data_IF_355851815398
#
_entry.id   IF_355851815398
#
_cell.length_a   1.000
_cell.length_b   1.000
_cell.length_c   1.000
_cell.angle_alpha   90.00
_cell.angle_beta   90.00
_cell.angle_gamma   90.00
#
_symmetry.space_group_name_H-M   'P 1'
#
loop_
_entity.id
_entity.type
_entity.pdbx_description
1 polymer ?
#
# COMPACT_ATOMS: atom_id res chain seq x y z
N UNK A 1 40.61 -52.58 -22.45
CA UNK A 1 40.22 -51.11 -21.70
C UNK A 1 39.26 -50.39 -22.45
N UNK A 2 38.41 -50.44 -22.81
CA UNK A 2 37.42 -49.46 -23.82
C UNK A 2 35.47 -49.19 -23.49
N UNK A 3 35.33 -50.18 -22.16
CA UNK A 3 33.49 -50.07 -21.89
C UNK A 3 33.79 -49.34 -20.77
N UNK A 4 34.70 -48.67 -19.80
CA UNK A 4 34.26 -47.88 -18.68
C UNK A 4 34.20 -46.30 -19.28
N UNK A 5 34.31 -45.99 -19.89
CA UNK A 5 34.50 -44.24 -20.50
C UNK A 5 33.39 -43.79 -21.23
N UNK A 6 32.92 -44.84 -21.71
CA UNK A 6 31.41 -44.89 -22.45
C UNK A 6 29.86 -44.56 -21.23
N UNK A 7 30.22 -44.77 -20.17
CA UNK A 7 29.02 -45.14 -19.24
C UNK A 7 29.24 -43.77 -18.33
N UNK A 8 30.73 -43.09 -18.33
CA UNK A 8 30.62 -41.27 -17.75
C UNK A 8 30.53 -40.32 -17.91
N UNK A 9 30.16 -40.48 -19.30
CA UNK A 9 29.60 -39.54 -20.62
C UNK A 9 28.20 -39.82 -20.40
N UNK A 10 27.55 -40.46 -20.59
CA UNK A 10 26.08 -40.48 -20.63
C UNK A 10 25.39 -40.15 -19.15
N UNK A 11 26.28 -40.60 -18.31
CA UNK A 11 25.89 -39.63 -16.80
C UNK A 11 25.92 -38.24 -16.79
N UNK A 12 26.94 -37.66 -16.97
CA UNK A 12 27.26 -36.03 -17.24
C UNK A 12 26.27 -35.69 -18.08
N UNK A 13 25.94 -36.08 -19.50
CA UNK A 13 24.53 -35.79 -20.32
C UNK A 13 23.60 -35.47 -19.62
N UNK A 14 22.83 -36.80 -18.47
CA UNK A 14 21.76 -36.54 -18.36
C UNK A 14 21.54 -35.67 -17.06
N UNK A 15 22.70 -35.63 -16.08
CA UNK A 15 23.12 -34.76 -15.03
C UNK A 15 22.70 -32.81 -15.73
N UNK A 16 23.28 -33.22 -17.00
CA UNK A 16 23.17 -31.10 -17.98
C UNK A 16 22.18 -31.02 -18.19
N UNK A 17 21.17 -31.91 -18.41
CA UNK A 17 20.14 -31.99 -19.29
C UNK A 17 18.89 -31.39 -17.95
N UNK A 18 18.98 -32.70 -16.90
CA UNK A 18 18.18 -31.99 -15.72
C UNK A 18 17.91 -30.74 -15.07
N UNK A 19 19.51 -30.10 -15.19
CA UNK A 19 19.81 -28.81 -15.08
C UNK A 19 18.94 -27.55 -15.86
N UNK A 20 19.28 -28.13 -16.97
CA UNK A 20 18.49 -27.20 -18.00
C UNK A 20 17.19 -26.98 -18.44
N UNK A 21 16.35 -28.18 -17.80
CA UNK A 21 15.06 -28.27 -17.66
C UNK A 21 14.50 -27.73 -16.55
N UNK A 22 14.97 -28.01 -15.10
CA UNK A 22 15.16 -27.23 -14.06
C UNK A 22 15.40 -25.50 -14.13
N UNK A 23 16.21 -25.05 -14.87
CA UNK A 23 15.96 -23.63 -14.89
C UNK A 23 14.81 -23.32 -16.50
N UNK A 24 14.75 -24.14 -17.38
CA UNK A 24 13.74 -23.39 -18.01
C UNK A 24 12.33 -23.20 -17.28
N UNK A 25 11.75 -24.11 -16.29
CA UNK A 25 10.83 -24.36 -15.40
C UNK A 25 11.01 -22.87 -14.67
N UNK A 26 11.94 -23.18 -14.01
CA UNK A 26 12.33 -21.45 -13.06
C UNK A 26 11.91 -20.36 -13.46
N UNK A 27 12.49 -19.91 -14.88
CA UNK A 27 12.40 -18.99 -15.70
C UNK A 27 10.81 -18.87 -16.24
N UNK A 28 10.44 -20.37 -16.69
CA UNK A 28 8.94 -20.33 -17.23
C UNK A 28 8.33 -19.34 -16.14
N UNK A 29 8.10 -20.00 -14.36
CA UNK A 29 7.52 -19.36 -13.04
C UNK A 29 7.29 -17.93 -13.20
N UNK A 30 8.95 -17.26 -13.34
CA UNK A 30 9.60 -16.16 -13.33
C UNK A 30 8.72 -15.57 -14.07
N UNK A 31 8.66 -15.97 -15.71
CA UNK A 31 8.08 -14.99 -16.49
C UNK A 31 6.63 -15.18 -16.41
N UNK A 32 6.30 -16.25 -15.85
CA UNK A 32 4.44 -16.30 -15.80
C UNK A 32 3.83 -15.05 -14.29
N UNK A 33 4.68 -14.82 -13.29
CA UNK A 33 4.60 -14.23 -12.68
C UNK A 33 4.37 -12.09 -12.66
N UNK A 34 4.93 -12.25 -14.42
CA UNK A 34 4.95 -11.00 -14.79
C UNK A 34 3.27 -9.87 -15.46
N UNK A 35 2.40 -10.67 -14.73
CA UNK A 35 0.97 -10.05 -14.80
C UNK A 35 0.18 -9.58 -13.78
N UNK A 36 0.20 -7.86 -13.67
CA UNK A 36 0.16 -7.48 -12.44
C UNK A 36 -1.45 -7.59 -11.78
N UNK A 37 -1.90 -8.54 -12.85
CA UNK A 37 -3.34 -8.73 -12.24
C UNK A 37 -3.21 -10.40 -11.86
N UNK A 38 -2.70 -11.22 -11.55
CA UNK A 38 -3.01 -12.29 -11.05
C UNK A 38 -3.85 -12.31 -10.15
N UNK A 39 -5.18 -12.87 -10.27
CA UNK A 39 -6.25 -12.91 -9.52
C UNK A 39 -6.20 -14.08 -8.22
N UNK A 40 -4.87 -14.94 -8.41
CA UNK A 40 -4.28 -15.27 -7.32
C UNK A 40 -3.65 -15.36 -5.82
N UNK A 41 -4.21 -14.03 -5.73
CA UNK A 41 -3.88 -13.42 -4.40
C UNK A 41 -3.07 -13.58 -3.27
N UNK A 42 -1.63 -14.12 -4.19
CA UNK A 42 -0.04 -13.37 -4.00
C UNK A 42 0.44 -12.86 -4.25
N UNK A 43 0.81 -11.44 -4.14
CA UNK A 43 1.78 -10.46 -4.89
C UNK A 43 2.78 -10.59 -4.20
N UNK A 44 3.47 -11.43 -4.95
CA UNK A 44 5.12 -11.94 -4.46
C UNK A 44 5.83 -11.00 -5.37
N UNK A 45 6.02 -9.79 -4.92
CA UNK A 45 7.34 -8.95 -5.50
C UNK A 45 8.71 -9.44 -5.24
N UNK A 46 9.42 -9.69 -6.49
CA UNK A 46 10.87 -10.21 -6.53
C UNK A 46 11.56 -8.76 -5.30
N UNK A 47 12.40 -9.40 -4.35
CA UNK A 47 12.77 -8.77 -3.39
C UNK A 47 14.17 -7.97 -4.30
N UNK A 48 13.68 -6.95 -4.76
CA UNK A 48 15.28 -6.30 -4.84
C UNK A 48 15.48 -5.33 -3.54
N UNK A 49 16.49 -5.26 -3.63
CA UNK A 49 17.34 -4.68 -2.41
C UNK A 49 16.95 -2.92 -2.54
N UNK A 50 16.00 -2.69 -2.09
CA UNK A 50 15.67 -1.28 -2.09
C UNK A 50 15.72 -0.54 -0.75
N UNK A 51 16.90 -1.10 -0.32
CA UNK A 51 17.70 -0.30 0.90
C UNK A 51 17.31 -0.09 2.14
N UNK A 52 17.61 0.34 3.19
CA UNK A 52 16.76 -0.13 4.77
C UNK A 52 15.70 0.90 5.16
N UNK A 53 15.48 1.58 4.29
CA UNK A 53 14.15 2.66 4.80
C UNK A 53 12.62 2.04 4.10
N UNK A 54 12.10 0.79 3.94
CA UNK A 54 11.51 0.04 3.43
C UNK A 54 10.06 0.01 4.35
N UNK A 55 9.11 0.17 3.41
CA UNK A 55 8.03 0.19 4.01
C UNK A 55 6.55 -1.22 3.42
N UNK A 56 6.04 -1.87 3.92
CA UNK A 56 5.81 -1.32 5.60
C UNK A 56 6.08 -2.08 6.51
N UNK A 57 6.07 -1.43 7.71
CA UNK A 57 6.15 -2.55 8.55
C UNK A 57 5.07 -2.83 9.78
N UNK A 58 6.12 -3.70 10.70
CA UNK A 58 5.31 -3.97 11.92
C UNK A 58 5.35 -3.10 12.63
N UNK A 59 4.82 -1.77 13.25
CA UNK A 59 4.70 -0.87 14.03
C UNK A 59 4.22 -1.84 15.87
N UNK A 60 5.74 -1.81 16.29
CA UNK A 60 5.82 -1.80 17.81
C UNK A 60 5.47 -0.56 18.73
N UNK A 61 4.05 -0.84 19.09
CA UNK A 61 3.43 0.56 20.23
C UNK A 61 4.24 0.58 21.41
N UNK A 62 4.94 -0.68 22.00
CA UNK A 62 5.98 -0.35 23.40
C UNK A 62 7.30 -0.20 23.06
N UNK A 63 7.78 0.38 21.79
CA UNK A 63 9.18 0.89 20.81
C UNK A 63 9.16 2.40 20.43
N UNK A 64 7.64 2.76 20.24
CA UNK A 64 7.15 4.13 20.62
C UNK A 64 8.42 5.27 21.46
N UNK A 65 9.28 6.38 20.81
CA UNK A 65 10.05 6.96 21.59
C UNK A 65 8.63 8.13 21.50
N UNK A 66 8.10 8.41 22.64
CA UNK A 66 8.03 9.75 23.45
C UNK A 66 8.85 10.96 22.61
N UNK A 67 7.90 11.00 21.79
CA UNK A 67 8.21 12.19 20.48
C UNK A 67 7.76 13.52 21.07
N UNK A 68 8.64 14.65 20.52
CA UNK A 68 8.22 15.93 20.33
C UNK A 68 7.35 16.53 19.50
N UNK A 69 6.04 16.33 20.00
CA UNK A 69 4.51 16.49 19.01
C UNK A 69 5.44 17.08 17.89
N UNK A 70 4.88 15.44 16.66
CA UNK A 70 4.56 16.14 15.40
C UNK A 70 3.53 17.29 14.96
N UNK A 71 4.06 18.05 14.67
CA UNK A 71 2.77 19.14 14.26
C UNK A 71 2.03 19.02 12.79
N UNK A 72 1.04 18.27 12.25
CA UNK A 72 0.82 18.15 11.51
C UNK A 72 -0.68 18.99 11.27
N UNK A 73 -0.80 19.89 10.10
CA UNK A 73 -1.69 20.87 9.87
C UNK A 73 -2.20 20.10 8.66
N UNK A 74 -3.97 20.11 8.20
CA UNK A 74 -4.45 19.73 7.52
C UNK A 74 -5.28 21.11 6.79
N UNK A 75 -5.31 21.22 5.29
CA UNK A 75 -5.84 21.97 5.08
C UNK A 75 -6.87 21.39 4.09
N UNK A 76 -7.69 20.49 4.43
CA UNK A 76 -8.68 19.86 3.41
C UNK A 76 -9.72 20.56 3.16
N UNK A 77 -10.15 20.10 1.55
CA UNK A 77 -11.65 20.29 0.54
C UNK A 77 -12.10 19.41 0.07
N UNK A 78 -13.49 19.19 0.74
CA UNK A 78 -14.34 17.69 -0.19
C UNK A 78 -13.80 18.50 -1.61
N UNK A 79 -12.89 17.50 -2.22
CA UNK A 79 -12.84 17.54 -3.38
C UNK A 79 -12.14 16.14 -4.43
N UNK A 80 -12.65 15.12 -3.98
CA UNK A 80 -12.93 13.76 -4.34
C UNK A 80 -13.24 14.12 -5.38
N UNK A 81 -12.89 13.70 -6.88
CA UNK A 81 -13.72 14.10 -8.27
C UNK A 81 -13.66 12.52 -9.01
N UNK A 82 -13.25 11.41 -8.43
CA UNK A 82 -13.30 10.14 -8.99
C UNK A 82 -12.80 9.02 -8.50
N UNK A 83 -13.87 8.04 -8.73
CA UNK A 83 -13.42 6.36 -8.18
C UNK A 83 -13.02 5.59 -9.30
N UNK A 84 -11.72 5.00 -9.28
CA UNK A 84 -11.20 4.26 -10.22
C UNK A 84 -11.06 2.48 -9.81
N UNK A 85 -11.38 1.75 -10.53
CA UNK A 85 -11.06 0.49 -10.21
C UNK A 85 -9.93 -0.18 -10.91
N UNK A 86 -8.86 -0.32 -10.16
CA UNK A 86 -7.06 -0.83 -11.05
C UNK A 86 -7.48 -2.05 -11.09
N UNK A 87 -8.05 -2.78 -10.91
CA UNK A 87 -7.80 -4.45 -10.59
C UNK A 87 -8.17 -5.03 -9.67
N UNK A 88 -6.25 -4.30 -9.13
CA UNK A 88 -5.24 -4.54 -7.93
C UNK A 88 -5.60 -3.69 -6.72
N UNK A 89 -6.66 -2.42 -7.11
CA UNK A 89 -6.85 -1.57 -5.61
C UNK A 89 -8.16 -0.76 -6.34
N UNK A 90 -8.69 -0.12 -5.30
CA UNK A 90 -9.30 1.14 -5.55
C UNK A 90 -9.05 2.13 -5.00
N UNK A 91 -9.07 2.93 -5.99
CA UNK A 91 -8.55 4.54 -6.12
C UNK A 91 -9.21 5.32 -6.36
N UNK A 92 -9.42 6.25 -5.09
CA UNK A 92 -10.24 7.98 -5.60
C UNK A 92 -8.97 9.13 -5.44
N UNK A 93 -9.28 9.67 -6.28
CA UNK A 93 -8.39 10.43 -7.37
C UNK A 93 -9.20 12.49 -6.33
N UNK A 94 -8.56 12.48 -5.75
CA UNK A 94 -8.27 14.50 -5.37
C UNK A 94 -8.24 15.24 -6.41
N UNK A 95 -9.26 16.22 -6.34
CA UNK A 95 -9.13 17.29 -7.30
C UNK A 95 -7.81 18.46 -6.44
N UNK A 96 -7.45 19.28 -7.35
CA UNK A 96 -6.28 19.92 -6.69
C UNK A 96 -7.04 21.03 -5.47
N UNK A 97 -5.97 21.20 -4.33
CA UNK A 97 -6.66 22.08 -3.24
C UNK A 97 -6.55 21.86 -2.16
N UNK A 98 -6.84 20.41 -1.74
CA UNK A 98 -6.36 19.74 0.03
C UNK A 98 -4.77 19.89 -0.19
N UNK A 99 -4.62 20.06 1.01
CA UNK A 99 -3.26 19.98 1.41
C UNK A 99 -2.96 19.49 2.74
N UNK A 100 -2.11 18.33 3.26
CA UNK A 100 -1.26 18.99 4.43
C UNK A 100 0.00 19.15 4.69
N UNK A 101 0.43 19.73 5.63
CA UNK A 101 1.78 20.38 5.88
C UNK A 101 2.52 19.81 7.27
N UNK A 102 3.79 19.36 7.15
CA UNK A 102 4.68 18.86 8.45
C UNK A 102 6.09 19.20 8.31
N UNK A 103 6.67 19.79 9.27
CA UNK A 103 7.76 20.62 9.71
C UNK A 103 7.70 21.72 8.54
N UNK A 104 6.93 22.74 8.28
CA UNK A 104 6.75 23.55 7.22
C UNK A 104 6.74 23.20 5.96
N UNK A 105 6.63 22.05 5.66
CA UNK A 105 6.78 21.50 4.17
C UNK A 105 5.16 21.23 4.14
N UNK A 106 5.02 21.79 2.78
CA UNK A 106 3.27 22.16 2.25
C UNK A 106 3.38 20.43 1.44
N UNK A 107 2.54 19.26 0.88
CA UNK A 107 2.11 18.19 0.52
C UNK A 107 0.49 18.18 -0.18
N UNK A 108 0.50 18.49 -1.35
CA UNK A 108 -0.40 18.28 -2.14
C UNK A 108 -1.34 16.96 -2.24
N UNK A 109 -2.31 16.35 -2.13
CA UNK A 109 -3.47 15.45 -1.55
C UNK A 109 -3.54 14.89 -3.47
N UNK A 110 -3.14 13.85 -3.86
CA UNK A 110 -3.12 13.31 -4.86
C UNK A 110 -4.35 12.05 -5.34
N UNK A 111 -3.96 11.06 -4.32
CA UNK A 111 -5.49 9.94 -3.93
C UNK A 111 -4.89 9.57 -2.91
N UNK A 112 -6.20 8.67 -2.49
CA UNK A 112 -6.34 7.54 -1.76
C UNK A 112 -6.21 6.20 -2.06
N UNK A 113 -5.88 5.10 -1.75
CA UNK A 113 -6.58 3.91 -2.13
C UNK A 113 -6.06 2.57 -0.91
N UNK A 114 -6.71 1.17 -1.04
CA UNK A 114 -6.74 0.45 -0.08
C UNK A 114 -6.34 -0.86 -0.20
N UNK A 115 -6.08 -1.45 0.85
CA UNK A 115 -5.54 -2.44 0.35
C UNK A 115 -6.37 -3.54 1.59
N UNK A 116 -5.99 -4.64 1.34
CA UNK A 116 -6.39 -5.43 1.00
C UNK A 116 -5.60 -6.94 1.83
N UNK A 117 -5.36 -7.87 2.89
CA UNK A 117 -5.39 -6.97 4.28
C UNK A 117 -4.44 -5.99 4.51
N UNK A 118 -4.24 -5.35 5.44
CA UNK A 118 -3.48 -4.31 5.70
C UNK A 118 -2.37 -4.43 5.36
N UNK A 119 -0.79 -3.65 5.38
CA UNK A 119 0.14 -3.79 4.76
C UNK A 119 0.54 -3.11 6.23
N UNK A 120 0.57 -2.67 6.92
CA UNK A 120 0.91 -2.30 8.54
C UNK A 120 0.32 -3.47 9.14
N UNK A 121 1.52 -3.75 10.02
CA UNK A 121 0.95 -4.37 11.60
C UNK A 121 1.23 -3.51 12.91
N UNK A 122 0.34 -3.96 13.27
CA UNK A 122 0.60 -2.97 14.83
C UNK A 122 0.74 -4.18 15.79
N UNK A 123 1.69 -4.62 16.76
CA UNK A 123 2.12 -5.32 17.88
C UNK A 123 2.09 -6.70 17.12
N UNK A 124 2.15 -7.09 15.93
CA UNK A 124 2.29 -8.19 15.05
C UNK A 124 0.83 -8.54 14.61
N UNK A 125 -0.34 -8.09 15.11
CA UNK A 125 -1.76 -7.98 14.40
C UNK A 125 -1.40 -7.57 13.31
N UNK A 126 -2.88 -7.90 11.52
CA UNK A 126 -3.04 -7.53 10.97
C UNK A 126 -4.51 -7.43 10.88
N UNK A 127 -4.68 -6.33 10.48
CA UNK A 127 -6.17 -5.63 10.34
C UNK A 127 -6.71 -6.56 8.49
N UNK A 128 -8.27 -6.32 8.64
CA UNK A 128 -8.91 -6.77 7.49
C UNK A 128 -8.36 -5.87 6.30
N UNK A 129 -8.45 -4.44 6.34
CA UNK A 129 -8.04 -3.74 5.81
C UNK A 129 -7.62 -2.20 5.90
N UNK A 130 -6.34 -1.63 5.51
CA UNK A 130 -5.98 -0.68 5.32
C UNK A 130 -6.60 0.60 4.30
N UNK A 131 -6.26 1.78 4.37
CA UNK A 131 -6.19 2.97 3.31
C UNK A 131 -5.08 3.72 3.37
N UNK A 132 -4.67 4.29 2.20
CA UNK A 132 -3.46 5.02 2.14
C UNK A 132 -3.78 6.63 1.62
N UNK A 133 -3.76 7.90 2.01
CA UNK A 133 -3.92 8.63 1.57
C UNK A 133 -2.94 9.18 1.55
N UNK A 134 -2.48 9.69 -0.10
CA UNK A 134 -0.60 9.78 -1.13
C UNK A 134 -0.71 11.29 -1.06
N UNK A 135 0.18 11.94 -0.45
CA UNK A 135 0.36 13.53 -0.54
C UNK A 135 1.83 13.91 -1.21
N UNK A 136 1.69 14.41 -1.96
CA UNK A 136 3.09 14.92 -2.27
C UNK A 136 3.44 16.05 -2.21
N UNK A 137 5.06 16.56 -2.26
CA UNK A 137 5.26 17.84 -2.73
C UNK A 137 5.07 18.51 -3.69
N UNK A 138 4.30 20.01 -4.25
CA UNK A 138 4.43 20.30 -5.45
C UNK A 138 5.65 20.11 -6.16
N UNK A 139 6.19 19.72 -7.19
CA UNK A 139 7.37 19.48 -8.32
C UNK A 139 7.05 21.02 -9.18
N UNK A 140 8.55 21.77 -9.09
CA UNK A 140 8.56 22.70 -10.51
C UNK A 140 9.21 21.99 -11.07
N UNK A 141 9.99 20.71 -11.28
CA UNK A 141 10.96 20.14 -12.12
C UNK A 141 10.52 18.57 -11.69
N UNK A 142 10.32 18.12 -12.99
CA UNK A 142 9.94 16.99 -12.90
C UNK A 142 10.96 15.69 -12.84
N UNK A 143 12.18 16.09 -12.87
CA UNK A 143 13.47 15.45 -13.10
C UNK A 143 13.35 15.30 -11.20
N UNK A 144 12.85 15.97 -10.33
CA UNK A 144 13.19 16.08 -9.10
C UNK A 144 12.57 14.51 -8.62
N UNK A 145 12.65 13.89 -7.37
CA UNK A 145 11.66 13.14 -7.31
C UNK A 145 11.13 13.62 -5.96
N UNK A 146 9.51 13.66 -6.09
CA UNK A 146 9.05 14.16 -4.75
C UNK A 146 9.32 13.59 -3.45
N UNK A 147 8.94 14.30 -2.55
CA UNK A 147 8.49 13.78 -1.13
C UNK A 147 7.26 13.51 -1.01
N UNK A 148 7.17 12.60 -0.40
CA UNK A 148 5.59 12.01 -0.06
C UNK A 148 5.28 12.28 1.57
N UNK A 149 3.91 12.56 1.98
CA UNK A 149 3.70 12.10 3.22
C UNK A 149 2.09 11.21 2.79
N UNK A 150 1.72 10.12 3.72
CA UNK A 150 1.22 9.15 3.37
C UNK A 150 0.56 9.02 4.49
N UNK A 151 -0.66 9.18 4.78
CA UNK A 151 -1.81 8.84 5.99
C UNK A 151 -2.09 7.44 6.11
N UNK A 152 -1.68 6.45 7.09
CA UNK A 152 -2.02 4.84 6.48
C UNK A 152 -3.74 5.17 8.05
N UNK A 153 -4.78 4.39 7.50
CA UNK A 153 -5.78 4.05 8.14
C UNK A 153 -6.38 2.82 8.34
N UNK A 154 -6.11 2.39 9.40
CA UNK A 154 -6.48 0.82 9.90
C UNK A 154 -8.27 0.65 9.91
N UNK A 155 -8.59 -0.55 9.32
CA UNK A 155 -10.32 -0.87 9.48
C UNK A 155 -9.83 -2.44 10.23
N UNK A 156 -10.84 -2.47 11.41
CA UNK A 156 -11.35 -3.82 11.67
C UNK A 156 -12.72 -3.58 11.25
N UNK A 157 -13.35 -5.04 11.29
CA UNK A 157 -14.37 -5.61 11.17
C UNK A 157 -15.61 -4.73 12.59
N UNK A 158 -16.30 -4.28 12.00
CA UNK A 158 -17.13 -3.77 12.88
C UNK A 158 -18.73 -2.96 12.38
N UNK A 159 -18.91 -1.91 12.85
CA UNK A 159 -20.32 -1.24 12.03
C UNK A 159 -20.08 -0.43 10.94
N UNK A 160 -20.85 -0.44 10.12
CA UNK A 160 -20.51 -0.01 8.57
C UNK A 160 -20.00 1.46 8.57
N UNK A 161 -19.16 1.63 8.02
CA UNK A 161 -18.37 3.45 7.56
C UNK A 161 -19.46 4.08 6.78
N UNK A 162 -19.69 5.43 7.01
CA UNK A 162 -20.35 6.44 6.46
C UNK A 162 -19.23 6.64 5.21
N UNK A 163 -18.24 6.70 5.26
CA UNK A 163 -17.53 6.99 4.08
C UNK A 163 -17.35 6.11 2.97
N UNK A 164 -17.06 4.93 3.71
CA UNK A 164 -17.09 3.74 2.45
C UNK A 164 -18.59 3.98 1.62
N UNK A 165 -19.72 3.99 2.38
CA UNK A 165 -20.94 3.77 1.98
C UNK A 165 -21.05 4.86 0.68
N UNK A 166 -20.76 6.22 0.55
CA UNK A 166 -20.57 7.73 -0.29
C UNK A 166 -20.04 7.01 -1.76
N UNK A 167 -19.27 5.69 -1.64
CA UNK A 167 -18.15 5.21 -3.35
C UNK A 167 -18.08 4.15 -3.53
N UNK A 168 -18.62 3.57 -2.27
CA UNK A 168 -18.57 1.60 -3.06
C UNK A 168 -19.79 1.50 -3.81
N UNK A 169 -20.72 1.76 -4.23
CA UNK A 169 -21.78 1.46 -5.13
C UNK A 169 -21.63 2.63 -6.48
N UNK A 170 -20.61 3.28 -6.67
CA UNK A 170 -20.19 3.82 -7.41
C UNK A 170 -18.60 3.50 -8.27
N UNK A 171 -18.23 2.75 -7.59
CA UNK A 171 -17.17 1.88 -8.13
C UNK A 171 -17.01 0.91 -9.73
N UNK A 172 -16.57 1.45 -10.57
CA UNK A 172 -17.02 0.56 -12.01
C UNK A 172 -16.48 -0.82 -11.88
N UNK A 173 -17.63 -1.96 -12.53
CA UNK A 173 -17.06 -3.21 -12.81
C UNK A 173 -15.85 -3.72 -14.01
N UNK A 174 -15.75 -2.65 -14.27
CA UNK A 174 -14.27 -3.13 -15.26
C UNK A 174 -12.97 -2.95 -14.66
N UNK A 175 -11.86 -3.48 -14.63
CA UNK A 175 -10.80 -2.89 -14.35
C UNK A 175 -10.38 -2.12 -15.15
N UNK A 176 -9.24 -1.05 -15.23
CA UNK A 176 -8.87 0.41 -15.53
C UNK A 176 -10.07 0.89 -16.24
N UNK A 177 -10.92 1.34 -15.39
CA UNK A 177 -11.69 2.16 -15.51
C UNK A 177 -12.27 3.06 -14.57
N UNK A 178 -12.39 4.21 -14.82
CA UNK A 178 -12.94 5.78 -13.85
C UNK A 178 -14.13 5.89 -14.24
N UNK A 179 -15.36 6.32 -13.15
CA UNK A 179 -16.16 7.00 -12.65
C UNK A 179 -16.22 8.13 -11.73
N UNK A 180 -16.63 9.26 -12.90
CA UNK A 180 -16.58 10.56 -12.08
C UNK A 180 -17.27 10.90 -11.24
N UNK A 181 -17.09 11.68 -9.84
CA UNK A 181 -17.81 11.43 -8.80
C UNK A 181 -18.42 13.20 -9.03
N UNK A 182 -19.27 13.43 -8.49
CA UNK A 182 -19.62 14.65 -8.35
C UNK A 182 -18.95 15.18 -6.79
N UNK A 183 -18.04 16.69 -6.84
CA UNK A 183 -17.20 16.60 -6.01
C UNK A 183 -18.93 17.29 -4.70
N UNK A 184 -17.80 17.19 -4.06
CA UNK A 184 -18.89 17.04 -1.86
C UNK A 184 -19.72 15.93 -1.97
N UNK A 185 -19.87 14.95 -2.62
CA UNK A 185 -20.53 13.77 -2.69
C UNK A 185 -19.83 12.26 -1.89
N UNK A 186 -18.90 12.56 -1.93
CA UNK A 186 -17.78 11.70 -1.28
C UNK A 186 -17.00 12.52 -0.46
N UNK A 187 -17.03 12.10 1.13
CA UNK A 187 -16.14 13.32 2.00
C UNK A 187 -15.66 12.91 2.95
N UNK A 188 -14.54 13.19 2.76
CA UNK A 188 -13.16 12.45 3.83
C UNK A 188 -13.78 13.23 5.13
N UNK A 189 -14.11 14.10 5.12
CA UNK A 189 -14.43 14.98 6.45
C UNK A 189 -15.10 13.63 7.56
N UNK A 190 -15.98 12.97 6.54
CA UNK A 190 -16.73 12.19 7.21
C UNK A 190 -16.47 10.42 7.58
N UNK A 191 -14.92 10.18 7.49
CA UNK A 191 -13.63 9.69 7.95
C UNK A 191 -12.91 10.54 8.77
N UNK A 192 -12.33 11.60 8.45
CA UNK A 192 -10.94 12.15 9.45
C UNK A 192 -11.79 13.24 10.80
N UNK A 193 -12.96 13.61 10.53
CA UNK A 193 -14.08 14.20 11.67
C UNK A 193 -14.94 13.46 12.16
N UNK A 194 -15.46 12.18 11.95
CA UNK A 194 -16.37 11.31 12.35
C UNK A 194 -16.11 11.37 14.28
N UNK A 195 -16.92 11.09 14.92
CA UNK A 195 -17.02 11.06 16.33
C UNK A 195 -16.23 9.78 16.71
N UNK A 196 -15.72 9.36 15.84
CA UNK A 196 -14.82 7.96 15.70
C UNK A 196 -13.17 8.16 16.00
N UNK A 197 -12.96 8.76 15.20
CA UNK A 197 -11.77 9.90 14.97
C UNK A 197 -11.33 11.32 15.49
N UNK A 198 -12.07 11.39 16.89
CA UNK A 198 -11.69 12.16 17.84
C UNK A 198 -10.05 12.53 17.71
N UNK A 199 -9.26 12.21 17.68
CA UNK A 199 -7.72 12.64 17.54
C UNK A 199 -6.75 12.41 16.36
N UNK A 200 -7.64 13.24 15.06
CA UNK A 200 -6.03 12.95 13.86
C UNK A 200 -5.16 13.35 14.46
N UNK A 201 -4.48 13.65 15.52
CA UNK A 201 -3.30 14.06 16.09
C UNK A 201 -2.47 12.85 16.37
N UNK A 202 -3.02 11.77 17.25
CA UNK A 202 -2.90 10.68 17.45
C UNK A 202 -2.21 9.76 16.13
N UNK A 203 -1.38 8.89 16.11
CA UNK A 203 -0.56 8.28 15.23
C UNK A 203 1.42 8.38 15.29
N UNK A 204 0.76 7.24 14.83
CA UNK A 204 2.76 6.68 15.13
C UNK A 204 3.28 7.13 13.55
N UNK A 205 4.63 7.88 13.56
CA UNK A 205 5.18 8.41 12.77
C UNK A 205 6.74 7.75 12.52
N UNK A 206 6.84 7.49 11.19
CA UNK A 206 8.35 6.89 10.52
C UNK A 206 8.69 7.13 9.43
N UNK A 207 10.26 7.35 8.73
CA UNK A 207 10.53 7.25 7.35
C UNK A 207 10.73 6.15 6.68
N UNK A 208 10.20 5.92 5.69
CA UNK A 208 9.69 4.95 4.91
C UNK A 208 9.98 5.18 3.15
N UNK A 209 9.14 4.53 2.48
CA UNK A 209 9.00 4.33 1.30
C UNK A 209 7.86 3.68 0.48
N UNK A 210 7.32 4.03 -0.39
CA UNK A 210 6.63 3.71 -1.51
C UNK A 210 6.03 2.07 -1.07
N UNK A 211 5.01 1.78 -0.79
CA UNK A 211 4.84 0.37 -0.54
C UNK A 211 4.45 -0.08 -1.70
N UNK A 212 4.66 0.45 -3.25
CA UNK A 212 4.43 -0.07 -4.55
C UNK A 212 6.06 0.25 -5.31
N UNK A 213 6.18 -0.54 -6.55
CA UNK A 213 7.32 -0.13 -7.10
C UNK A 213 7.35 1.27 -7.87
N UNK A 214 8.59 2.36 -7.48
CA UNK A 214 9.54 1.64 -7.74
C UNK A 214 10.42 2.09 -5.79
N UNK A 215 9.38 1.83 -5.31
CA UNK A 215 9.28 1.82 -3.52
C UNK A 215 10.63 2.88 -2.93
N UNK A 216 9.92 3.85 -3.90
CA UNK A 216 11.13 5.27 -3.16
C UNK A 216 11.14 5.43 -2.00
N UNK A 217 12.00 5.80 -0.95
CA UNK A 217 12.19 5.89 -0.02
C UNK A 217 12.45 7.59 0.74
N UNK A 218 10.91 8.09 0.47
CA UNK A 218 11.04 9.62 0.78
C UNK A 218 9.64 9.56 0.91
N UNK A 219 9.29 8.38 1.79
CA UNK A 219 8.10 8.88 2.81
C UNK A 219 7.87 9.20 4.15
N UNK A 220 7.14 10.55 4.09
CA UNK A 220 6.56 10.35 5.84
C UNK A 220 5.58 10.09 6.18
N UNK A 221 5.87 8.61 7.09
CA UNK A 221 4.30 7.96 7.22
C UNK A 221 3.85 8.32 8.46
N UNK A 222 2.47 8.48 8.19
CA UNK A 222 1.87 9.43 9.34
C UNK A 222 0.70 7.34 9.69
N UNK A 223 0.78 6.59 10.55
CA UNK A 223 -0.46 5.62 10.78
C UNK A 223 -1.08 5.96 12.17
N UNK A 224 -2.54 6.19 11.61
CA UNK A 224 -3.22 6.65 13.35
C UNK A 224 -3.47 5.38 14.08
N UNK A 225 -3.56 5.88 15.16
CA UNK A 225 -3.51 4.88 16.09
C UNK A 225 -4.59 4.33 16.55
N UNK A 226 -5.88 5.56 16.04
CA UNK A 226 -7.49 5.00 15.53
C UNK A 226 -7.62 3.88 15.11
N UNK A 227 -8.21 2.87 15.33
CA UNK A 227 -8.67 1.62 13.98
C UNK A 227 -10.34 1.87 13.81
N UNK A 228 -10.42 2.41 12.34
CA UNK A 228 -11.90 2.37 12.07
C UNK A 228 -12.82 1.12 12.40
N UNK A 229 -14.09 1.38 12.26
CA UNK A 229 -14.79 0.72 12.12
C UNK A 229 -15.16 0.22 10.14
N UNK A 230 -14.99 -0.78 9.69
CA UNK A 230 -16.00 -1.34 8.64
C UNK A 230 -16.71 -2.38 8.68
N UNK A 231 -17.70 -2.65 8.00
CA UNK A 231 -18.79 -3.55 7.88
C UNK A 231 -18.13 -4.64 6.86
N UNK A 232 -18.51 -6.32 7.27
CA UNK A 232 -17.64 -7.07 6.44
C UNK A 232 -18.08 -6.98 5.48
N UNK A 233 -19.08 -6.71 4.99
CA UNK A 233 -19.61 -6.53 3.60
C UNK A 233 -19.11 -5.66 2.60
N UNK A 234 -18.56 -4.30 3.25
CA UNK A 234 -17.40 -3.30 3.06
C UNK A 234 -16.28 -3.93 2.67
N UNK A 235 -15.45 -4.21 3.88
CA UNK A 235 -14.21 -4.99 3.51
C UNK A 235 -14.34 -6.42 2.46
N UNK A 236 -15.41 -6.91 2.45
CA UNK A 236 -15.53 -7.52 0.96
C UNK A 236 -15.85 -7.35 -0.04
N UNK A 237 -16.25 -6.07 -0.45
CA UNK A 237 -16.56 -5.35 -1.86
C UNK A 237 -15.42 -4.80 -2.60
N UNK A 238 -14.44 -4.25 -1.16
CA UNK A 238 -12.94 -3.86 -1.82
C UNK A 238 -12.31 -4.91 -2.13
N UNK A 239 -12.49 -6.03 -1.08
CA UNK A 239 -11.42 -7.13 -1.72
C UNK A 239 -11.87 -7.87 -2.44
N UNK A 240 -13.14 -8.24 -2.93
CA UNK A 240 -13.57 -8.45 -4.28
C UNK A 240 -12.79 -8.28 -5.56
N UNK A 241 -12.64 -7.07 -5.59
CA UNK A 241 -11.77 -6.04 -6.58
C UNK A 241 -10.19 -6.33 -6.47
N UNK A 242 -9.90 -5.98 -5.53
CA UNK A 242 -8.09 -5.91 -5.27
C UNK A 242 -7.64 -7.24 -4.36
N UNK A 243 -7.90 -8.12 -4.39
CA UNK A 243 -7.40 -9.36 -3.50
C UNK A 243 -6.62 -9.35 -2.64
N UNK A 244 -5.50 -10.14 -2.11
CA UNK A 244 -4.76 -10.09 -1.82
C UNK A 244 -3.43 -9.04 -1.81
N UNK A 245 -3.66 -7.55 -1.58
CA UNK A 245 -2.06 -6.63 -2.87
C UNK A 245 -1.26 -6.13 -1.28
N UNK A 246 -1.66 -6.80 -0.10
CA UNK A 246 -1.03 -6.21 0.80
C UNK A 246 1.13 -6.14 0.28
N UNK A 247 1.60 -5.23 0.51
CA UNK A 247 3.28 -6.15 0.23
C UNK A 247 3.45 -6.39 1.79
N UNK A 248 4.52 -7.00 1.37
CA UNK A 248 5.12 -8.24 2.80
C UNK A 248 5.51 -7.19 3.79
N UNK A 249 5.91 -6.92 5.36
CA UNK A 249 6.56 -6.59 6.23
C UNK A 249 7.69 -6.00 6.05
N UNK A 250 8.66 -5.15 5.92
CA UNK A 250 9.89 -4.73 5.85
C UNK A 250 10.53 -4.64 7.33
N UNK A 251 12.03 -4.63 7.80
CA UNK A 251 12.77 -4.22 8.54
C UNK A 251 12.91 -2.94 8.97
N UNK A 252 12.57 -2.85 10.42
CA UNK A 252 12.64 -1.74 11.20
C UNK A 252 13.92 -1.01 10.85
N UNK A 253 14.73 -1.90 11.50
CA UNK A 253 16.62 -1.58 11.43
C UNK A 253 16.02 -0.62 12.61
N UNK A 254 17.40 0.44 12.05
CA UNK A 254 17.70 1.55 12.72
C UNK A 254 16.52 2.45 12.94
N UNK A 255 15.22 2.51 12.59
CA UNK A 255 15.01 3.46 12.24
C UNK A 255 13.89 3.59 13.63
N UNK A 256 13.67 4.91 13.81
CA UNK A 256 12.43 5.33 15.63
C UNK A 256 10.85 5.04 14.70
N UNK A 257 10.42 4.76 15.75
CA UNK A 257 8.55 4.89 15.47
C UNK A 257 8.41 6.16 16.77
N UNK A 258 7.59 7.09 16.41
CA UNK A 258 7.72 8.38 17.26
C UNK A 258 5.90 8.73 16.94
#
# INVERSE_FOLDING_TARGET
>A
MSKKITLFLVLFSSLLLVSCANLKQIKDVINSSDSPHSKTGLYIQPELDHGHMQSPINIRSFREKESNSHEITFNYKDEIKAVENLGHTVQLDFKAGSTVSYEGIKYDFKQMHFHTPSEHLVDGMTFPMEMHIVSTTPLKDKSITPRYLVLGILFKEGRSNKFLDEFLDKIPKNEDTLAPLKLGTVRLDDLLYSDELHDIKNFYHYKGSLTTPPYTQTVQWFVFKHIMEASPQQIEAINAIEGNNARHIQGLFARTID
#
